data_IF_670007999834
#
_entry.id   IF_670007999834
#
_cell.length_a   1.000
_cell.length_b   1.000
_cell.length_c   1.000
_cell.angle_alpha   90.00
_cell.angle_beta   90.00
_cell.angle_gamma   90.00
#
_symmetry.space_group_name_H-M   'P 1'
#
loop_
_entity.id
_entity.type
_entity.pdbx_description
1 polymer ?
#
# COMPACT_ATOMS: atom_id res chain seq x y z
N UNK A 1 -13.48 7.26 9.64
CA UNK A 1 -14.25 6.16 9.26
C UNK A 1 -13.33 5.99 7.36
N UNK A 2 -12.47 4.56 7.38
CA UNK A 2 -11.78 3.71 6.65
C UNK A 2 -12.24 3.63 5.35
N UNK A 3 -13.43 3.23 5.27
CA UNK A 3 -14.92 2.77 4.06
C UNK A 3 -14.32 3.50 2.52
N UNK A 4 -13.69 3.30 1.68
CA UNK A 4 -13.51 3.66 0.36
C UNK A 4 -12.22 4.22 0.53
N UNK A 5 -11.62 4.81 1.24
CA UNK A 5 -10.09 5.72 0.97
C UNK A 5 -9.29 4.82 0.41
N UNK A 6 -8.69 3.59 1.15
CA UNK A 6 -7.60 2.61 1.42
C UNK A 6 -8.04 1.96 -0.45
N UNK A 7 -9.38 1.12 -0.32
CA UNK A 7 -9.92 0.25 -1.41
C UNK A 7 -9.53 1.04 -2.94
N UNK A 8 -9.83 2.31 -3.08
CA UNK A 8 -9.64 3.61 -4.05
C UNK A 8 -8.15 3.75 -4.61
N UNK A 9 -7.08 3.52 -3.62
CA UNK A 9 -6.07 3.87 -3.62
C UNK A 9 -5.51 2.64 -4.34
N UNK A 10 -5.51 1.19 -3.84
CA UNK A 10 -4.84 -0.26 -4.33
C UNK A 10 -5.82 -0.26 -5.52
N UNK A 11 -6.82 0.64 -6.15
CA UNK A 11 -7.81 -0.11 -7.08
C UNK A 11 -6.61 0.37 -8.32
N UNK A 12 -6.07 0.77 -8.97
CA UNK A 12 -5.11 0.72 -9.73
C UNK A 12 -3.67 0.62 -9.28
N UNK A 13 -2.37 0.12 -9.80
CA UNK A 13 -1.47 -0.11 -9.26
C UNK A 13 -0.38 1.25 -9.46
N UNK A 14 0.83 1.51 -8.90
CA UNK A 14 1.55 2.46 -8.92
C UNK A 14 1.87 2.82 -10.43
N UNK A 15 1.98 4.02 -10.22
CA UNK A 15 2.85 4.53 -11.92
C UNK A 15 4.34 3.77 -11.96
N UNK A 16 4.14 3.64 -13.25
CA UNK A 16 5.56 2.58 -13.77
C UNK A 16 5.63 1.67 -13.01
N UNK A 17 4.82 0.58 -12.54
CA UNK A 17 5.33 -0.24 -11.88
C UNK A 17 5.93 -1.57 -12.56
N UNK A 18 6.33 -1.59 -13.92
CA UNK A 18 6.80 -2.21 -15.16
C UNK A 18 7.73 -1.71 -14.99
N UNK A 19 8.43 -0.70 -14.64
CA UNK A 19 9.51 -0.21 -14.84
C UNK A 19 10.77 -0.01 -13.41
N UNK A 20 10.14 -0.75 -12.48
CA UNK A 20 10.57 -0.99 -11.35
C UNK A 20 11.48 -1.87 -10.99
N UNK A 21 12.72 -1.84 -10.42
CA UNK A 21 13.36 -3.16 -10.01
C UNK A 21 12.39 -4.33 -9.60
N UNK A 22 12.91 -5.47 -9.59
CA UNK A 22 12.21 -6.67 -8.94
C UNK A 22 12.27 -6.12 -7.23
N UNK A 23 12.77 -6.08 -6.95
CA UNK A 23 13.26 -6.36 -5.44
C UNK A 23 12.11 -4.73 -4.89
N UNK A 24 11.88 -3.76 -5.34
CA UNK A 24 10.99 -2.89 -4.85
C UNK A 24 9.41 -3.55 -5.50
N UNK A 25 9.09 -4.28 -6.49
CA UNK A 25 7.91 -4.99 -6.59
C UNK A 25 7.83 -5.74 -5.55
N UNK A 26 8.81 -6.57 -5.07
CA UNK A 26 8.48 -7.42 -4.20
C UNK A 26 8.15 -6.81 -3.04
N UNK A 27 8.98 -5.97 -2.30
CA UNK A 27 8.27 -4.99 -1.09
C UNK A 27 7.22 -4.18 -1.44
N UNK A 28 6.59 -3.37 -2.17
CA UNK A 28 4.86 -2.92 -2.85
C UNK A 28 4.14 -4.38 -2.69
N UNK A 29 4.30 -5.17 -2.87
CA UNK A 29 3.79 -6.61 -3.05
C UNK A 29 3.42 -7.15 -1.75
N UNK A 30 5.05 -7.19 -0.61
CA UNK A 30 4.52 -7.34 0.88
C UNK A 30 4.08 -6.41 1.32
N UNK A 31 3.77 -5.39 0.98
CA UNK A 31 3.38 -4.19 1.96
C UNK A 31 1.64 -4.22 1.57
N UNK A 32 1.29 -4.63 0.67
CA UNK A 32 0.12 -4.99 0.19
C UNK A 32 -0.54 -6.04 0.82
N UNK A 33 0.34 -6.93 0.99
CA UNK A 33 -0.68 -8.05 1.60
C UNK A 33 -0.98 -8.11 2.90
N UNK A 34 0.70 -7.37 3.78
CA UNK A 34 -0.20 -7.06 5.19
C UNK A 34 -0.92 -6.02 5.49
N UNK A 35 -1.17 -4.92 4.44
CA UNK A 35 -2.04 -4.02 4.70
C UNK A 35 -3.16 -4.63 4.69
N UNK A 36 -3.85 -5.17 3.54
CA UNK A 36 -4.89 -6.04 3.68
C UNK A 36 -5.48 -7.30 4.92
N UNK A 37 -3.95 -7.75 5.18
CA UNK A 37 -4.43 -8.44 6.29
C UNK A 37 -4.82 -8.13 7.27
N UNK A 38 -4.38 -6.83 8.14
CA UNK A 38 -4.50 -5.87 9.01
C UNK A 38 -5.98 -5.29 8.75
N UNK A 39 -6.11 -5.17 7.90
CA UNK A 39 -7.60 -4.59 7.05
C UNK A 39 -8.92 -5.25 7.48
N UNK A 40 -8.65 -6.42 6.57
CA UNK A 40 -9.46 -7.80 6.94
C UNK A 40 -9.48 -8.30 8.47
N UNK A 41 -8.65 -8.28 9.20
CA UNK A 41 -8.78 -8.42 10.60
C UNK A 41 -9.07 -6.95 11.40
N UNK A 42 -9.46 -5.86 10.94
CA UNK A 42 -9.45 -4.83 11.69
C UNK A 42 -10.80 -4.81 11.22
N UNK A 43 -11.81 -4.73 10.21
CA UNK A 43 -13.47 -5.52 10.08
C UNK A 43 -13.64 -6.41 10.97
N UNK A 44 -12.99 -7.38 10.63
CA UNK A 44 -13.84 -8.67 11.66
C UNK A 44 -13.49 -8.37 13.45
N UNK A 45 -13.23 -7.07 13.82
CA UNK A 45 -13.60 -6.19 15.37
C UNK A 45 -12.18 -6.72 15.97
N UNK A 46 -10.87 -6.89 15.30
CA UNK A 46 -9.59 -7.04 16.13
C UNK A 46 -9.23 -5.74 16.17
N UNK A 47 -7.95 -5.65 17.09
CA UNK A 47 -7.03 -4.66 17.05
C UNK A 47 -5.56 -4.76 16.00
N UNK A 48 -6.06 -4.10 14.74
CA UNK A 48 -4.76 -4.67 14.06
C UNK A 48 -4.73 -2.57 13.42
N UNK A 49 -4.93 -1.72 13.65
CA UNK A 49 -5.11 -0.56 13.50
C UNK A 49 -4.10 0.11 13.42
N UNK A 50 -3.05 0.50 13.59
CA UNK A 50 -1.51 0.06 13.85
C UNK A 50 -0.67 -0.22 12.75
N UNK A 51 -1.31 -1.71 12.86
CA UNK A 51 -0.26 -2.44 11.66
C UNK A 51 -0.66 -2.03 10.47
N UNK A 52 -1.80 -1.91 10.32
CA UNK A 52 -2.70 -1.36 9.33
C UNK A 52 -2.40 0.03 8.24
N UNK A 53 -2.47 1.32 9.65
CA UNK A 53 -2.05 2.35 9.34
C UNK A 53 -0.55 2.27 8.63
N UNK A 54 0.34 1.80 9.07
CA UNK A 54 1.81 1.67 9.19
C UNK A 54 2.13 1.17 7.39
N UNK A 55 1.43 -0.31 7.13
CA UNK A 55 1.82 -0.82 6.27
C UNK A 55 1.03 -0.17 5.08
N UNK A 56 -0.44 0.66 5.15
CA UNK A 56 -0.92 1.88 4.11
C UNK A 56 0.02 3.18 4.07
N UNK A 57 0.60 3.47 4.99
CA UNK A 57 1.58 4.28 4.59
C UNK A 57 2.56 3.89 4.16
N UNK A 58 3.28 3.19 3.97
CA UNK A 58 4.20 2.23 2.83
C UNK A 58 3.43 2.43 1.56
N UNK A 59 2.68 1.61 1.00
CA UNK A 59 1.80 1.63 0.06
C UNK A 59 1.80 3.32 -0.47
N UNK A 60 1.26 4.36 0.47
CA UNK A 60 1.14 5.58 -0.02
C UNK A 60 2.34 6.03 -0.74
N UNK A 61 3.53 5.93 -0.01
CA UNK A 61 5.05 6.23 0.11
C UNK A 61 5.85 5.59 -1.73
N UNK A 62 5.07 4.63 -1.97
CA UNK A 62 5.14 3.80 -3.56
C UNK A 62 4.44 4.84 -4.87
N UNK A 63 2.96 5.05 -3.88
CA UNK A 63 2.40 5.87 -4.71
C UNK A 63 2.62 7.51 -5.00
N UNK A 64 3.13 7.99 -4.49
CA UNK A 64 4.03 9.20 -4.13
C UNK A 64 5.03 9.40 -4.44
N UNK A 65 6.00 8.54 -4.84
CA UNK A 65 7.25 8.48 -5.24
C UNK A 65 7.78 8.90 -6.84
N UNK A 66 6.52 9.50 -7.76
CA UNK A 66 6.94 10.30 -8.65
C UNK A 66 7.64 11.66 -8.51
N UNK A 67 8.47 11.58 -9.14
CA UNK A 67 9.35 12.83 -9.46
C UNK A 67 10.44 13.35 -9.01
N UNK A 68 11.55 12.00 -8.66
CA UNK A 68 13.13 12.37 -8.37
C UNK A 68 14.05 12.14 -9.22
N UNK A 69 13.31 11.32 -10.02
CA UNK A 69 14.19 11.24 -11.25
C UNK A 69 13.46 11.82 -12.91
N UNK A 70 13.39 12.73 -12.79
CA UNK A 70 13.09 13.30 -14.13
C UNK A 70 14.02 14.65 -13.56
N UNK A 71 15.08 15.00 -14.95
CA UNK A 71 16.50 15.33 -15.38
C UNK A 71 17.31 15.60 -14.44
#
# INVERSE_FOLDING_TARGET
MLNGGYERLIAKPPHKLNEWPLSKVIEFKNSLYEANTAYARLKAGQNYSASFFRNANRILQFYQEKSQNAD
#
